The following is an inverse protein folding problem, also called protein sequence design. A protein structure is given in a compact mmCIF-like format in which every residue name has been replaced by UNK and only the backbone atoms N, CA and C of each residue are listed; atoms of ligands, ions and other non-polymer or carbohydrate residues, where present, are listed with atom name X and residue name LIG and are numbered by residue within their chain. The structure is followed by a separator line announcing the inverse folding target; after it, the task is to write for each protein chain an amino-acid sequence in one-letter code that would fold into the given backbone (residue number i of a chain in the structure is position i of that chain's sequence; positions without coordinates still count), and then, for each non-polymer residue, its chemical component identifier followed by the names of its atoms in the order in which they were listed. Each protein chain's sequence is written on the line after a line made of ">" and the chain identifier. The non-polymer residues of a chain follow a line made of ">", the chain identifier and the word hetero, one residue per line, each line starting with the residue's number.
data_IF_518241665776
#
_entry.id   IF_518241665776
#
_cell.length_a   1.000
_cell.length_b   1.000
_cell.length_c   1.000
_cell.angle_alpha   90.00
_cell.angle_beta   90.00
_cell.angle_gamma   90.00
#
_symmetry.space_group_name_H-M   'P 1'
#
loop_
_entity.id
_entity.type
_entity.pdbx_description
1 polymer ?
#
# COMPACT_ATOMS: atom_id res chain seq x y z
N UNK A 1 -16.43 -25.04 -14.89
CA UNK A 1 -15.72 -25.42 -13.89
C UNK A 1 -16.17 -26.72 -12.83
N UNK A 2 -16.04 -27.50 -12.42
CA UNK A 2 -16.56 -28.19 -11.23
C UNK A 2 -14.92 -29.12 -10.87
N UNK A 3 -15.24 -29.09 -9.75
CA UNK A 3 -13.84 -30.21 -9.11
C UNK A 3 -12.55 -29.50 -8.92
N UNK A 4 -12.52 -27.74 -8.65
CA UNK A 4 -11.09 -27.12 -8.63
C UNK A 4 -10.48 -26.55 -7.07
N UNK A 5 -9.83 -26.81 -6.90
CA UNK A 5 -8.84 -26.78 -5.70
C UNK A 5 -7.69 -25.87 -6.25
N UNK A 6 -8.12 -24.58 -5.04
CA UNK A 6 -7.61 -23.63 -4.78
C UNK A 6 -6.35 -23.40 -3.38
N UNK A 7 -5.08 -22.99 -3.74
CA UNK A 7 -4.23 -22.57 -2.54
C UNK A 7 -3.74 -21.50 -2.48
N UNK A 8 -3.72 -20.54 -1.59
CA UNK A 8 -2.86 -18.86 -1.91
C UNK A 8 -2.01 -19.35 -0.80
N UNK A 9 -1.07 -18.74 -1.28
CA UNK A 9 0.11 -18.33 -0.53
C UNK A 9 0.54 -16.71 -0.39
N UNK A 10 1.59 -16.16 0.61
CA UNK A 10 1.64 -14.91 0.86
C UNK A 10 3.20 -14.79 1.24
N UNK A 11 4.10 -14.10 0.61
CA UNK A 11 5.64 -13.72 1.41
C UNK A 11 5.31 -13.03 2.37
N UNK A 12 4.06 -12.30 3.06
CA UNK A 12 4.48 -11.09 4.57
C UNK A 12 2.98 -11.56 5.29
N UNK A 13 3.36 -11.24 6.18
CA UNK A 13 2.28 -11.49 7.38
C UNK A 13 0.68 -10.75 6.87
N UNK A 14 0.15 -11.79 7.31
CA UNK A 14 -1.48 -11.10 7.29
C UNK A 14 -1.77 -10.17 8.12
N UNK A 15 -2.48 -9.23 7.31
CA UNK A 15 -3.12 -7.66 8.08
C UNK A 15 -1.62 -6.91 7.96
N UNK A 16 -0.64 -6.92 7.47
CA UNK A 16 0.60 -6.43 7.44
C UNK A 16 0.00 -4.68 6.86
N UNK A 17 -0.77 -4.85 6.32
CA UNK A 17 -1.66 -3.71 5.39
C UNK A 17 -0.49 -3.26 4.04
N UNK A 18 -0.22 -3.93 3.57
CA UNK A 18 0.25 -4.27 2.39
C UNK A 18 -0.29 -4.64 1.29
N UNK A 19 -1.68 -4.69 1.25
CA UNK A 19 -2.67 -5.02 0.14
C UNK A 19 -2.95 -6.62 0.03
N UNK A 20 -2.69 -7.46 0.98
CA UNK A 20 -2.73 -8.47 0.70
C UNK A 20 -4.35 -9.03 0.07
N UNK A 21 -5.25 -9.23 1.00
CA UNK A 21 -6.44 -9.49 0.74
C UNK A 21 -6.97 -9.16 -1.02
N UNK A 22 -6.96 -7.84 -1.39
CA UNK A 22 -6.75 -7.65 -2.41
C UNK A 22 -5.71 -8.01 -4.11
N UNK A 23 -4.28 -8.48 -3.44
CA UNK A 23 -3.42 -9.19 -3.92
C UNK A 23 -4.18 -10.67 -4.06
N UNK A 24 -4.47 -11.25 -3.18
CA UNK A 24 -4.75 -13.07 -3.75
C UNK A 24 -6.14 -12.58 -4.42
N UNK A 25 -7.29 -11.61 -3.93
CA UNK A 25 -8.33 -11.62 -4.68
C UNK A 25 -8.02 -11.40 -6.03
N UNK A 26 -7.41 -10.47 -6.61
CA UNK A 26 -6.65 -10.37 -8.33
C UNK A 26 -5.91 -11.61 -9.01
N UNK A 27 -5.08 -11.96 -7.87
CA UNK A 27 -4.74 -13.54 -8.60
C UNK A 27 -5.21 -14.26 -8.25
N UNK A 28 -6.35 -14.82 -7.67
CA UNK A 28 -7.71 -15.68 -7.82
C UNK A 28 -8.34 -15.80 -8.75
N UNK A 29 -8.67 -14.15 -9.36
CA UNK A 29 -9.64 -13.66 -10.41
C UNK A 29 -8.69 -14.12 -11.71
N UNK A 30 -7.54 -13.63 -11.68
CA UNK A 30 -6.57 -14.04 -13.10
C UNK A 30 -6.07 -15.01 -13.09
N UNK A 31 -6.42 -16.10 -12.32
CA UNK A 31 -6.01 -18.05 -12.39
C UNK A 31 -7.24 -18.16 -12.91
N UNK A 32 -8.62 -17.89 -12.31
CA UNK A 32 -10.11 -18.63 -12.66
C UNK A 32 -9.80 -18.11 -14.27
N UNK A 33 -10.03 -17.07 -14.93
CA UNK A 33 -9.58 -16.51 -15.55
C UNK A 33 -9.26 -17.19 -16.80
N UNK A 34 -7.84 -17.29 -16.88
CA UNK A 34 -6.93 -18.03 -17.62
C UNK A 34 -7.24 -19.92 -17.40
N UNK A 35 -8.21 -20.14 -16.62
CA UNK A 35 -8.35 -21.71 -16.63
C UNK A 35 -9.84 -21.65 -17.37
N UNK A 36 -10.22 -20.25 -17.88
CA UNK A 36 -11.37 -20.05 -18.32
C UNK A 36 -10.92 -19.69 -20.01
N UNK A 37 -9.38 -19.94 -20.39
CA UNK A 37 -9.57 -19.11 -21.63
C UNK A 37 -9.60 -17.57 -22.26
N UNK A 38 -9.86 -16.86 -20.83
CA UNK A 38 -10.07 -15.59 -20.92
C UNK A 38 -8.53 -14.32 -20.26
N UNK A 39 -8.42 -13.58 -21.31
CA UNK A 39 -7.23 -13.07 -20.45
C UNK A 39 -7.86 -11.18 -20.20
N UNK A 40 -8.91 -11.07 -19.28
CA UNK A 40 -9.26 -9.81 -18.79
C UNK A 40 -8.25 -8.66 -18.83
N UNK A 41 -8.42 -7.62 -19.14
CA UNK A 41 -7.68 -6.42 -18.99
C UNK A 41 -6.90 -6.04 -16.91
N UNK A 42 -5.52 -5.64 -16.93
CA UNK A 42 -5.29 -5.06 -15.56
C UNK A 42 -6.80 -4.16 -14.82
N UNK A 43 -7.06 -3.61 -15.47
CA UNK A 43 -8.52 -2.75 -15.29
C UNK A 43 -9.56 -3.38 -14.55
N UNK A 44 -9.85 -4.25 -15.33
CA UNK A 44 -11.09 -5.46 -15.35
C UNK A 44 -10.82 -6.31 -14.26
N UNK A 45 -9.88 -6.67 -14.21
CA UNK A 45 -9.40 -7.22 -12.87
C UNK A 45 -9.20 -7.06 -11.49
N UNK A 46 -8.87 -5.59 -11.55
CA UNK A 46 -9.01 -5.00 -10.46
C UNK A 46 -9.96 -4.80 -10.09
N UNK A 47 -11.20 -4.16 -11.07
CA UNK A 47 -12.75 -3.99 -10.63
C UNK A 47 -13.13 -4.98 -10.63
N UNK A 48 -13.11 -6.13 -10.33
CA UNK A 48 -13.81 -7.08 -10.61
C UNK A 48 -13.42 -7.72 -8.95
N UNK A 49 -12.25 -7.80 -8.48
CA UNK A 49 -11.76 -8.10 -7.33
C UNK A 49 -12.07 -7.51 -6.55
N UNK A 50 -11.98 -5.94 -6.73
CA UNK A 50 -12.80 -4.96 -5.74
C UNK A 50 -14.51 -5.01 -5.52
N UNK A 51 -14.73 -5.53 -6.59
CA UNK A 51 -16.45 -5.65 -6.47
C UNK A 51 -16.50 -7.24 -5.65
N UNK A 52 -16.09 -7.97 -5.78
CA UNK A 52 -16.09 -9.26 -4.78
C UNK A 52 -15.86 -8.91 -3.44
N UNK A 53 -14.48 -8.24 -3.11
CA UNK A 53 -14.34 -8.03 -1.95
C UNK A 53 -15.21 -6.98 -1.37
N UNK A 54 -15.64 -6.02 -1.57
CA UNK A 54 -16.16 -4.88 -0.92
C UNK A 54 -17.61 -4.85 -1.29
N UNK A 55 -18.34 -5.25 -2.21
CA UNK A 55 -19.72 -5.33 -2.96
C UNK A 55 -20.50 -6.50 -2.80
N UNK A 56 -19.81 -7.55 -2.69
CA UNK A 56 -20.24 -8.93 -2.14
C UNK A 56 -20.17 -9.24 -1.17
N UNK A 57 -18.92 -9.68 -0.29
CA UNK A 57 -18.60 -9.63 0.80
C UNK A 57 -18.94 -8.63 1.99
N UNK A 58 -18.93 -7.24 1.10
CA UNK A 58 -18.83 -6.33 2.68
C UNK A 58 -18.50 -6.23 3.19
N UNK A 59 -16.91 -6.85 3.06
CA UNK A 59 -15.36 -6.17 3.66
C UNK A 59 -15.09 -4.46 3.32
N UNK A 60 -15.06 -3.75 3.97
CA UNK A 60 -14.42 -2.27 4.29
C UNK A 60 -13.15 -2.19 3.64
N UNK A 61 -13.17 -1.59 2.29
CA UNK A 61 -11.65 -1.67 1.47
C UNK A 61 -12.06 -0.40 0.61
N UNK A 62 -10.76 0.13 -0.36
CA UNK A 62 -10.15 0.76 -0.57
C UNK A 62 -10.34 0.49 -2.20
N UNK A 63 -10.03 1.31 -3.31
CA UNK A 63 -9.54 0.66 -4.67
C UNK A 63 -8.27 0.72 -4.47
N UNK A 64 -7.38 1.04 -4.46
CA UNK A 64 -5.94 1.05 -4.61
C UNK A 64 -5.19 -0.37 -4.79
N UNK A 65 -5.51 -0.90 -3.29
CA UNK A 65 -4.68 -2.20 -3.78
C UNK A 65 -4.58 -3.11 -4.52
N UNK A 66 -5.94 -3.50 -5.09
CA UNK A 66 -6.54 -3.92 -6.47
C UNK A 66 -5.77 -3.87 -7.62
N UNK A 67 -5.92 -2.19 -7.68
CA UNK A 67 -4.72 -1.32 -8.99
C UNK A 67 -3.53 -1.70 -8.81
N UNK A 68 -2.72 -1.73 -7.79
CA UNK A 68 -1.52 -2.00 -7.53
C UNK A 68 -1.22 -3.79 -7.65
N UNK A 69 -2.11 -4.47 -7.47
CA UNK A 69 -1.43 -5.71 -7.46
C UNK A 69 -2.02 -6.18 -9.28
N UNK A 70 -3.09 -5.62 -9.37
CA UNK A 70 -3.48 -6.10 -11.08
C UNK A 70 -2.29 -4.96 -12.04
N UNK A 71 -1.70 -3.95 -11.93
CA UNK A 71 -0.95 -3.40 -12.80
C UNK A 71 0.65 -3.51 -12.33
N UNK A 72 0.93 -3.56 -11.46
CA UNK A 72 2.04 -3.74 -10.35
C UNK A 72 2.93 -2.32 -10.66
N UNK A 73 4.03 -1.81 -10.79
CA UNK A 73 4.59 -0.71 -10.86
C UNK A 73 4.06 0.32 -9.37
N UNK A 74 4.71 2.35 -10.23
CA UNK A 74 4.09 3.24 -9.51
C UNK A 74 2.85 3.66 -10.67
N UNK A 75 1.50 4.06 -9.81
CA UNK A 75 0.49 4.46 -10.17
C UNK A 75 -0.22 5.62 -9.59
N UNK A 76 -0.17 6.53 -10.49
CA UNK A 76 -0.93 7.51 -10.18
C UNK A 76 -2.79 6.84 -10.10
N UNK A 77 -3.41 6.98 -9.05
CA UNK A 77 -4.75 6.66 -9.06
C UNK A 77 -6.09 7.89 -9.17
N UNK A 78 -6.28 7.96 -10.09
CA UNK A 78 -7.79 9.01 -10.22
C UNK A 78 -8.89 7.99 -9.71
N UNK A 79 -9.22 8.29 -8.81
CA UNK A 79 -10.41 8.01 -8.11
C UNK A 79 -11.73 8.39 -7.91
N UNK A 80 -12.96 8.76 -8.99
CA UNK A 80 -13.58 9.41 -8.88
C UNK A 80 -14.94 8.98 -9.90
N UNK A 81 -15.58 9.62 -10.65
CA UNK A 81 -16.91 9.23 -11.36
C UNK A 81 -16.26 8.00 -12.32
N UNK A 82 -15.06 8.31 -12.67
CA UNK A 82 -13.78 7.17 -13.68
C UNK A 82 -13.04 6.63 -12.87
N UNK A 83 -12.68 5.86 -13.05
CA UNK A 83 -11.12 5.41 -11.90
C UNK A 83 -10.31 5.09 -13.05
N UNK A 84 -8.53 5.84 -12.54
CA UNK A 84 -8.30 5.58 -13.93
C UNK A 84 -6.76 5.37 -12.79
N UNK A 85 -6.11 4.28 -13.63
CA UNK A 85 -4.84 4.12 -13.02
C UNK A 85 -3.70 4.34 -14.10
N UNK A 86 -2.84 5.57 -13.69
CA UNK A 86 -1.85 5.92 -14.70
C UNK A 86 -0.74 5.29 -14.56
N UNK A 87 -0.06 4.60 -15.11
CA UNK A 87 1.40 4.65 -14.40
C UNK A 87 2.43 5.56 -14.18
N UNK A 88 3.41 5.60 -13.70
CA UNK A 88 4.12 6.66 -13.15
C UNK A 88 5.96 5.93 -13.71
N UNK A 89 6.24 6.82 -14.75
CA UNK A 89 7.65 5.94 -15.66
C UNK A 89 8.27 6.32 -14.33
N UNK A 90 9.50 5.23 -13.81
CA UNK A 90 10.43 5.56 -12.82
C UNK A 90 11.99 5.12 -13.76
N UNK A 91 12.69 5.72 -13.60
CA UNK A 91 14.01 5.87 -14.10
C UNK A 91 14.89 4.30 -12.96
N UNK A 92 15.93 4.04 -13.89
CA UNK A 92 16.76 2.97 -13.15
C UNK A 92 17.15 3.89 -11.68
N UNK A 93 17.61 4.94 -12.13
CA UNK A 93 18.01 5.79 -11.08
C UNK A 93 17.08 5.81 -9.55
N UNK A 94 15.99 6.79 -10.35
CA UNK A 94 14.77 6.68 -9.46
C UNK A 94 14.21 5.48 -8.53
N UNK A 95 14.64 4.00 -9.37
CA UNK A 95 14.42 2.56 -8.01
C UNK A 95 15.38 2.70 -7.44
N UNK A 96 16.58 2.78 -7.41
CA UNK A 96 17.90 2.37 -7.24
C UNK A 96 17.79 3.16 -5.66
N UNK A 97 17.76 4.78 -6.02
CA UNK A 97 17.08 5.67 -4.98
C UNK A 97 16.47 5.38 -4.00
N UNK A 98 15.33 4.93 -4.35
CA UNK A 98 14.14 4.29 -3.36
C UNK A 98 14.31 3.23 -2.73
N UNK A 99 14.77 2.48 -3.33
CA UNK A 99 15.50 1.17 -2.77
C UNK A 99 16.47 1.04 -1.55
N UNK A 100 16.94 2.21 -1.52
CA UNK A 100 18.43 2.72 -1.19
C UNK A 100 17.79 3.38 0.32
N UNK A 101 16.81 3.85 0.15
CA UNK A 101 16.16 5.20 1.11
C UNK A 101 15.07 4.72 1.73
N UNK A 102 14.37 3.98 1.39
CA UNK A 102 12.90 3.66 1.63
C UNK A 102 13.15 2.59 2.62
N UNK A 103 12.83 2.31 3.85
CA UNK A 103 12.51 1.03 4.76
C UNK A 103 11.39 0.76 5.29
N UNK A 104 10.90 -0.23 5.16
CA UNK A 104 9.75 -1.10 5.20
C UNK A 104 9.89 -1.48 6.50
N UNK A 105 8.73 -1.00 7.78
CA UNK A 105 8.91 -2.05 9.14
C UNK A 105 7.89 -2.58 9.28
N UNK A 106 7.57 -3.74 9.64
CA UNK A 106 6.51 -4.24 10.04
C UNK A 106 6.08 -4.03 11.48
N UNK A 107 5.15 -3.51 11.89
CA UNK A 107 5.28 -2.93 13.55
C UNK A 107 4.95 -4.19 14.30
N UNK A 108 4.65 -5.47 13.94
CA UNK A 108 4.32 -6.83 14.84
C UNK A 108 2.83 -6.85 15.11
N UNK A 109 2.08 -5.73 14.89
CA UNK A 109 1.09 -5.18 15.55
C UNK A 109 0.25 -5.96 13.97
N UNK A 110 -1.04 -6.87 14.03
CA UNK A 110 -2.18 -6.80 13.44
C UNK A 110 -3.13 -6.23 13.37
N UNK A 111 -3.43 -5.92 12.41
CA UNK A 111 -4.86 -5.02 12.53
C UNK A 111 -6.02 -5.61 11.57
N UNK A 112 -7.57 -5.33 12.12
CA UNK A 112 -8.84 -5.61 11.34
C UNK A 112 -9.08 -3.55 10.93
N UNK A 113 -8.51 -3.36 9.82
CA UNK A 113 -8.71 -1.90 8.95
C UNK A 113 -10.09 -1.29 9.04
N UNK A 114 -11.27 -2.41 9.12
CA UNK A 114 -12.62 -2.03 8.67
C UNK A 114 -13.35 -1.34 9.63
N UNK A 115 -13.19 -1.31 11.01
CA UNK A 115 -13.51 0.11 11.96
C UNK A 115 -13.00 1.33 11.72
N UNK A 116 -11.39 1.49 11.52
CA UNK A 116 -10.75 2.96 11.14
C UNK A 116 -11.23 3.27 9.73
N UNK A 117 -11.50 2.60 9.09
CA UNK A 117 -12.17 2.89 7.64
C UNK A 117 -13.14 3.74 7.59
N UNK A 118 -14.22 2.40 8.43
CA UNK A 118 -15.87 3.30 8.65
C UNK A 118 -15.89 4.54 9.70
N UNK A 119 -15.52 4.97 10.75
CA UNK A 119 -14.71 6.19 11.33
C UNK A 119 -14.65 7.22 10.26
N UNK A 120 -13.67 7.00 9.63
CA UNK A 120 -13.52 8.04 9.03
C UNK A 120 -14.38 8.30 7.68
N UNK A 121 -14.87 7.35 7.34
CA UNK A 121 -16.15 8.06 6.06
C UNK A 121 -17.30 8.44 7.06
N UNK A 122 -17.54 7.90 8.37
CA UNK A 122 -18.72 8.26 8.75
C UNK A 122 -18.49 9.39 9.16
N UNK A 123 -16.92 10.36 9.64
CA UNK A 123 -16.51 11.48 10.08
C UNK A 123 -16.42 12.72 8.82
N UNK A 124 -16.24 12.13 7.43
CA UNK A 124 -16.11 12.61 6.42
C UNK A 124 -17.53 12.79 5.77
N UNK A 125 -18.70 12.35 6.10
CA UNK A 125 -20.15 12.18 5.84
C UNK A 125 -20.83 13.38 6.43
N UNK A 126 -20.23 13.25 8.02
CA UNK A 126 -20.69 14.28 8.75
C UNK A 126 -20.16 15.35 8.39
N UNK A 127 -19.04 15.82 7.20
CA UNK A 127 -18.76 17.40 7.13
C UNK A 127 -17.61 17.58 8.69
N UNK A 128 -16.90 16.87 9.28
CA UNK A 128 -16.61 16.88 10.57
C UNK A 128 -15.13 17.81 9.77
N UNK A 129 -14.68 18.99 10.27
CA UNK A 129 -13.72 19.98 9.55
C UNK A 129 -12.46 19.39 9.41
N UNK A 130 -11.91 19.22 10.14
CA UNK A 130 -10.76 18.07 10.44
C UNK A 130 -10.28 17.31 9.55
N UNK A 131 -11.63 16.16 8.98
CA UNK A 131 -11.57 15.06 8.33
C UNK A 131 -11.28 15.14 6.97
N UNK A 132 -12.20 16.58 7.06
CA UNK A 132 -12.44 16.74 5.55
C UNK A 132 -11.12 17.29 5.22
N UNK A 133 -10.54 18.69 5.27
CA UNK A 133 -9.33 19.41 5.54
C UNK A 133 -8.28 18.59 5.19
N UNK A 134 -7.99 17.15 5.94
CA UNK A 134 -6.91 16.57 6.12
C UNK A 134 -6.99 16.10 5.08
N UNK A 135 -8.22 14.96 4.65
CA UNK A 135 -8.25 14.19 3.16
C UNK A 135 -8.14 14.95 1.69
N UNK A 136 -8.47 16.66 1.71
CA UNK A 136 -8.41 16.90 0.71
C UNK A 136 -6.63 17.45 0.35
N UNK A 137 -6.33 17.75 1.52
CA UNK A 137 -4.27 18.09 1.62
C UNK A 137 -4.03 16.71 1.17
N UNK A 138 -4.69 15.61 1.59
CA UNK A 138 -3.90 14.27 1.22
C UNK A 138 -4.10 13.96 -0.08
N UNK A 139 -4.96 14.36 -0.50
CA UNK A 139 -5.40 14.28 -2.36
C UNK A 139 -4.71 15.55 -2.95
N UNK A 140 -4.26 16.35 -2.65
CA UNK A 140 -2.89 17.09 -3.33
C UNK A 140 -2.19 16.59 -3.08
N UNK A 141 -1.12 16.04 -1.79
CA UNK A 141 0.33 15.60 -1.59
C UNK A 141 -0.07 14.55 -2.69
N UNK A 142 -0.58 13.46 -2.60
CA UNK A 142 -0.45 12.13 -3.48
C UNK A 142 0.06 12.52 -4.95
N UNK A 143 -0.97 13.94 -5.44
CA UNK A 143 -0.63 14.39 -6.61
C UNK A 143 0.99 15.02 -7.07
N UNK A 144 1.33 15.62 -5.75
CA UNK A 144 2.82 15.89 -5.82
C UNK A 144 3.73 15.03 -5.34
N UNK A 145 3.59 14.08 -4.92
CA UNK A 145 3.72 12.78 -4.70
C UNK A 145 4.52 12.04 -6.45
N UNK A 146 3.27 11.88 -6.81
CA UNK A 146 3.48 11.48 -8.17
C UNK A 146 4.59 12.48 -9.02
N UNK A 147 4.43 13.32 -8.94
CA UNK A 147 5.69 14.23 -9.44
C UNK A 147 6.85 14.05 -9.30
N UNK A 148 7.00 13.88 -7.59
CA UNK A 148 8.40 13.66 -7.11
C UNK A 148 8.73 12.63 -7.50
N UNK A 149 8.06 11.41 -7.84
CA UNK A 149 8.46 10.09 -8.42
C UNK A 149 8.80 10.15 -9.43
N UNK A 150 8.01 10.54 -10.32
CA UNK A 150 8.14 10.70 -11.86
C UNK A 150 10.02 11.12 -12.05
N UNK A 151 10.31 12.37 -11.51
CA UNK A 151 11.48 13.33 -11.47
C UNK A 151 12.10 12.65 -11.02
N UNK A 152 12.11 11.86 -9.79
CA UNK A 152 13.18 10.53 -9.11
C UNK A 152 13.85 11.44 -7.58
N UNK A 153 13.20 12.46 -7.62
CA UNK A 153 13.46 13.40 -6.58
C UNK A 153 13.05 12.26 -4.92
N UNK A 154 13.80 11.52 -4.28
CA UNK A 154 13.52 10.96 -3.52
C UNK A 154 13.18 11.93 -1.90
N UNK A 155 14.20 13.26 -1.76
CA UNK A 155 14.01 13.95 -0.83
C UNK A 155 12.73 14.84 -0.79
N UNK A 156 12.21 15.19 -2.00
CA UNK A 156 10.78 15.75 -1.74
C UNK A 156 10.10 14.79 -2.06
N UNK A 157 10.18 13.57 -2.30
CA UNK A 157 9.32 12.01 -1.77
C UNK A 157 8.92 12.18 -0.19
N UNK A 158 9.77 12.30 0.16
CA UNK A 158 10.55 11.92 1.79
C UNK A 158 9.37 13.11 2.85
N UNK A 159 9.51 14.19 2.14
CA UNK A 159 9.14 15.88 3.01
C UNK A 159 7.30 15.81 2.68
N UNK A 160 6.86 15.51 1.32
CA UNK A 160 5.85 14.99 0.79
C UNK A 160 4.91 14.11 1.76
N UNK A 161 5.60 12.66 1.87
CA UNK A 161 5.14 11.61 2.56
C UNK A 161 5.26 11.92 4.42
N UNK A 162 6.00 12.52 4.91
CA UNK A 162 6.46 13.06 6.21
C UNK A 162 4.73 14.36 6.22
N UNK A 163 4.69 15.02 5.50
CA UNK A 163 2.77 15.75 5.70
C UNK A 163 2.00 14.89 5.47
N UNK A 164 2.39 14.23 4.38
CA UNK A 164 1.00 13.32 4.10
C UNK A 164 0.87 12.39 5.81
N UNK A 165 1.78 11.93 6.50
CA UNK A 165 1.98 10.97 7.44
C UNK A 165 0.66 12.05 9.19
N UNK A 166 1.48 13.38 8.77
CA UNK A 166 0.44 13.95 9.81
C UNK A 166 -1.05 14.34 9.36
N UNK A 167 -1.17 14.27 8.63
CA UNK A 167 -2.26 14.52 7.98
C UNK A 167 -3.58 13.20 7.85
N UNK A 168 -2.93 12.03 7.41
CA UNK A 168 -3.48 10.59 8.15
C UNK A 168 -3.98 10.31 9.19
N UNK A 169 -2.65 10.83 9.98
CA UNK A 169 -2.71 10.13 11.75
C UNK A 169 -3.74 11.06 12.21
N UNK A 170 -4.02 12.41 11.70
CA UNK A 170 -5.22 12.85 12.46
C UNK A 170 -6.74 13.18 11.93
N UNK A 171 -6.72 11.61 11.03
CA UNK A 171 -8.17 11.22 10.73
C UNK A 171 -8.83 10.61 12.02
N UNK A 172 -7.72 9.85 12.33
CA UNK A 172 -8.74 9.26 13.93
C UNK A 172 -8.06 8.87 15.00
N UNK A 173 -8.05 8.69 16.17
CA UNK A 173 -7.07 8.61 17.46
C UNK A 173 -6.47 7.21 16.53
N UNK A 174 -7.21 6.29 16.51
CA UNK A 174 -6.73 4.60 16.43
C UNK A 174 -5.76 4.23 15.06
N UNK A 175 -5.59 5.44 14.25
CA UNK A 175 -4.56 5.44 13.43
C UNK A 175 -2.92 5.43 13.54
N UNK A 176 -2.54 5.95 15.09
CA UNK A 176 -1.59 5.31 15.38
C UNK A 176 -1.79 4.24 16.86
N UNK A 177 -0.64 3.77 17.15
CA UNK A 177 -0.23 3.22 18.40
C UNK A 177 0.35 3.17 18.53
N UNK A 178 0.91 3.14 20.65
CA UNK A 178 2.27 3.24 21.09
C UNK A 178 3.71 2.58 20.34
N UNK A 179 3.34 1.45 19.58
CA UNK A 179 4.68 0.83 18.70
C UNK A 179 4.67 1.96 17.96
N UNK A 180 4.07 2.41 16.99
CA UNK A 180 4.26 3.10 15.26
C UNK A 180 4.71 4.85 16.38
N UNK A 181 4.32 4.89 16.99
CA UNK A 181 4.79 6.19 18.11
C UNK A 181 6.25 6.21 18.33
N UNK A 182 6.63 4.56 18.72
CA UNK A 182 8.09 4.79 19.31
C UNK A 182 8.67 4.03 17.91
N UNK A 183 8.64 3.62 17.04
CA UNK A 183 9.24 3.64 15.94
C UNK A 183 9.56 5.01 15.09
N UNK A 184 8.06 5.99 14.63
CA UNK A 184 8.59 7.01 14.26
C UNK A 184 9.43 8.01 15.10
N UNK A 185 9.83 7.94 16.32
CA UNK A 185 10.58 8.43 17.13
C UNK A 185 12.12 8.03 17.03
N UNK A 186 12.34 6.82 16.89
CA UNK A 186 13.39 6.06 16.45
C UNK A 186 13.67 6.50 15.16
N UNK A 187 13.21 6.20 14.08
CA UNK A 187 13.91 6.02 13.00
C UNK A 187 13.78 7.70 12.76
N UNK A 188 13.12 9.30 13.22
CA UNK A 188 13.59 10.42 13.23
C UNK A 188 14.58 10.93 14.12
N UNK A 189 14.77 10.66 15.21
CA UNK A 189 16.37 10.22 16.24
C UNK A 189 17.37 9.85 15.30
N UNK A 190 17.45 8.54 14.45
CA UNK A 190 18.27 8.09 13.62
C UNK A 190 17.99 8.69 12.04
N UNK A 191 17.48 10.21 11.42
CA UNK A 191 17.78 11.16 10.68
C UNK A 191 16.95 10.61 9.77
N UNK A 192 15.68 9.60 9.77
CA UNK A 192 14.81 9.62 9.07
C UNK A 192 13.82 11.19 8.61
N UNK A 193 13.92 11.56 7.16
CA UNK A 193 13.28 12.93 6.95
C UNK A 193 11.64 12.24 5.94
N UNK A 194 10.94 11.50 6.33
CA UNK A 194 9.86 10.97 5.87
C UNK A 194 9.52 9.71 6.98
N UNK A 195 8.28 9.74 7.39
CA UNK A 195 7.56 8.56 8.14
C UNK A 195 5.70 8.62 7.48
N UNK A 196 5.45 7.32 7.66
CA UNK A 196 4.07 7.29 7.31
C UNK A 196 4.26 5.84 7.83
N UNK A 197 2.69 5.59 8.24
CA UNK A 197 2.03 4.37 8.58
C UNK A 197 1.81 3.83 6.77
N UNK A 198 1.28 2.56 6.48
CA UNK A 198 0.35 2.03 5.15
C UNK A 198 -0.80 1.39 5.73
N UNK A 199 -1.55 1.49 4.56
CA UNK A 199 -3.20 1.47 4.03
C UNK A 199 -3.74 2.09 5.61
N UNK A 200 -4.80 1.29 5.70
CA UNK A 200 -5.99 2.07 6.99
C UNK A 200 -5.07 2.27 8.34
N UNK A 201 -3.61 1.66 8.67
CA UNK A 201 -2.94 2.16 9.82
C UNK A 201 -3.64 1.44 10.75
N UNK A 202 -3.18 1.68 12.24
CA UNK A 202 -3.81 1.30 13.63
C UNK A 202 -2.64 -0.18 13.87
N UNK A 203 -1.91 0.00 13.18
CA UNK A 203 -0.86 -1.64 12.99
C UNK A 203 -0.48 -2.05 11.93
N UNK A 204 0.44 -2.86 11.63
CA UNK A 204 0.82 -3.41 10.04
C UNK A 204 2.02 -2.66 9.91
N UNK A 205 2.00 -2.22 8.64
CA UNK A 205 3.46 -1.70 8.20
C UNK A 205 3.71 -0.23 8.48
N UNK A 206 4.79 0.77 8.43
CA UNK A 206 5.39 1.61 8.26
C UNK A 206 6.15 1.94 7.78
N UNK A 207 6.39 3.12 6.74
CA UNK A 207 7.73 3.64 6.19
C UNK A 207 8.69 4.53 6.42
N UNK A 208 10.01 4.37 6.56
CA UNK A 208 10.99 5.72 6.77
C UNK A 208 11.93 5.96 5.60
N UNK A 209 11.42 7.35 4.36
CA UNK A 209 12.64 7.93 4.14
C UNK A 209 13.37 8.20 4.69
N UNK A 210 14.92 7.78 4.06
CA UNK A 210 16.00 8.40 4.40
C UNK A 210 16.83 9.31 3.82
N UNK A 211 17.67 10.38 3.72
CA UNK A 211 19.20 10.58 3.54
C UNK A 211 19.68 9.80 2.97
N UNK A 212 20.50 9.99 1.75
CA UNK A 212 21.33 9.02 0.97
C UNK A 212 22.48 8.68 2.73
N UNK A 213 22.58 7.24 2.54
CA UNK A 213 23.93 6.72 3.75
C UNK A 213 23.20 6.78 5.17
N UNK A 214 21.75 7.23 5.64
CA UNK A 214 21.17 7.07 6.70
C UNK A 214 20.51 5.72 6.65
N UNK A 215 19.96 5.19 5.51
CA UNK A 215 19.48 3.83 6.10
C UNK A 215 19.13 2.76 6.83
N UNK A 216 20.45 2.55 6.93
CA UNK A 216 21.14 1.77 7.62
C UNK A 216 21.20 1.78 9.35
N UNK A 217 21.07 3.36 9.98
CA UNK A 217 21.43 3.55 11.19
C UNK A 217 19.63 3.45 11.55
N UNK A 218 18.56 3.89 10.26
CA UNK A 218 17.37 3.85 10.64
C UNK A 218 17.13 2.45 10.65
N UNK A 219 17.53 1.12 9.91
CA UNK A 219 17.10 0.20 10.27
C UNK A 219 17.82 -0.66 11.44
N UNK A 220 19.03 -0.20 12.05
CA UNK A 220 19.59 -0.53 13.13
C UNK A 220 18.89 -0.09 14.32
N UNK A 221 18.11 1.35 14.45
CA UNK A 221 17.40 2.17 15.23
C UNK A 221 15.97 1.45 15.60
N UNK A 222 15.39 0.52 14.75
CA UNK A 222 14.28 0.05 15.47
C UNK A 222 13.95 -1.47 15.28
N UNK A 223 15.39 -2.22 15.28
CA UNK A 223 15.24 -3.44 15.21
C UNK A 223 14.66 -4.40 16.81
N UNK A 224 14.66 -3.65 17.28
CA UNK A 224 13.76 -3.97 18.89
C UNK A 224 12.05 -3.37 18.32
N UNK A 225 11.89 -2.94 18.00
CA UNK A 225 11.04 -2.29 17.96
C UNK A 225 9.61 -2.85 16.79
N UNK A 226 10.53 -3.13 15.17
CA UNK A 226 9.53 -3.99 14.37
C UNK A 226 10.69 -4.96 13.56
N UNK A 227 9.77 -5.58 12.79
CA UNK A 227 11.02 -6.16 11.74
C UNK A 227 11.13 -5.63 9.95
N UNK A 228 11.88 -5.25 9.90
CA UNK A 228 12.63 -4.73 8.97
C UNK A 228 12.45 -5.39 7.79
N UNK A 229 11.11 -5.69 6.68
CA UNK A 229 11.05 -6.35 5.68
C UNK A 229 11.92 -6.07 4.66
N UNK A 230 11.82 -6.87 4.08
CA UNK A 230 12.74 -6.91 2.55
C UNK A 230 11.63 -6.69 1.50
N UNK A 231 11.94 -5.18 0.31
CA UNK A 231 11.57 -5.47 -0.63
C UNK A 231 11.88 -4.34 -2.05
N UNK A 232 11.42 -4.81 -3.28
CA UNK A 232 11.81 -3.98 -4.48
C UNK A 232 10.32 -3.60 -5.05
N UNK A 233 10.44 -2.49 -5.88
CA UNK A 233 9.93 -2.20 -7.02
C UNK A 233 9.32 -2.75 -7.71
N UNK A 234 8.09 -3.55 -8.20
CA UNK A 234 7.85 -4.63 -8.72
C UNK A 234 7.69 -3.76 -10.15
N UNK A 235 8.08 -4.50 -11.41
CA UNK A 235 7.58 -3.79 -12.61
C UNK A 235 7.04 -4.43 -13.34
N UNK A 236 6.01 -5.15 -12.81
CA UNK A 236 4.73 -5.68 -13.49
C UNK A 236 3.45 -6.20 -12.43
N UNK A 237 2.46 -6.25 -12.67
CA UNK A 237 1.34 -6.51 -12.05
C UNK A 237 0.95 -8.01 -11.84
N UNK A 238 -0.10 -8.94 -11.74
CA UNK A 238 -0.47 -10.36 -11.71
C UNK A 238 0.00 -10.73 -13.08
N UNK A 239 0.50 -12.12 -12.73
CA UNK A 239 1.04 -13.16 -14.09
C UNK A 239 0.39 -14.19 -13.67
N UNK A 240 0.17 -14.68 -14.89
CA UNK A 240 -0.55 -16.11 -14.81
C UNK A 240 0.36 -16.91 -15.61
N UNK A 241 0.93 -18.19 -14.99
CA UNK A 241 1.70 -19.33 -15.46
C UNK A 241 0.96 -20.57 -15.58
N UNK A 242 0.93 -21.02 -16.46
CA UNK A 242 0.38 -22.46 -16.61
C UNK A 242 1.30 -23.58 -16.06
N UNK A 243 1.29 -24.26 -15.03
CA UNK A 243 1.82 -24.68 -14.65
C UNK A 243 1.56 -25.95 -15.07
N UNK A 244 2.70 -26.74 -15.89
CA UNK A 244 2.50 -28.52 -16.81
C UNK A 244 2.04 -29.44 -15.74
N UNK A 245 1.59 -30.31 -16.52
CA UNK A 245 0.58 -31.38 -15.21
C UNK A 245 1.49 -31.22 -14.39
N UNK A 246 0.35 -31.30 -12.99
CA UNK A 246 1.38 -31.89 -11.60
C UNK A 246 0.89 -33.62 -11.91
N UNK A 247 1.77 -34.16 -12.04
CA UNK A 247 2.13 -35.75 -11.83
C UNK A 247 1.47 -35.99 -10.34
N UNK A 248 0.10 -36.78 -10.81
CA UNK A 248 -0.81 -37.31 -9.39
C UNK A 248 -0.25 -38.16 -8.37
#
# INVERSE_FOLDING_TARGET
>A
MTNVRVAIASDFPVGAGLGGSSAAGVALQAAIAAAQHQAPTAHALAEASRATEVDELGVAGGFQDHFAAAYGGALALTLGRTRVATPIPLSQVAIAALEARLTVIYTGESRISAQTITAVLEAYRDRVPRVVQALDRMAQLAREMAEALHVGSVSDLAALVDEHWTHQRSLHPAITTARIDAIEHAVRAAGATGFKALGASGGGCVVALSPVGVAAGVRAAVAELGEVLPWRVARAGVRVEAGGAVAG
#
